data_IF_731003106342
#
_entry.id   IF_731003106342
#
_cell.length_a   1.000
_cell.length_b   1.000
_cell.length_c   1.000
_cell.angle_alpha   90.00
_cell.angle_beta   90.00
_cell.angle_gamma   90.00
#
_symmetry.space_group_name_H-M   'P 1'
#
loop_
_entity.id
_entity.type
_entity.pdbx_description
1 polymer ?
#
# COMPACT_ATOMS: atom_id res chain seq x y z
N UNK A 1 -7.93 7.02 -9.55
CA UNK A 1 -9.08 6.22 -8.50
C UNK A 1 -8.94 4.79 -8.27
N UNK A 2 -9.12 4.33 -7.35
CA UNK A 2 -9.55 3.12 -7.14
C UNK A 2 -11.06 2.93 -7.06
N UNK A 3 -11.90 2.04 -7.32
CA UNK A 3 -12.95 1.77 -7.01
C UNK A 3 -13.11 -0.02 -7.19
N UNK A 4 -13.88 -0.49 -6.04
CA UNK A 4 -14.11 -2.23 -5.83
C UNK A 4 -15.40 -2.22 -6.02
N UNK A 5 -16.06 -3.26 -6.54
CA UNK A 5 -17.72 -3.21 -6.53
C UNK A 5 -17.91 -4.78 -6.36
N UNK A 6 -18.19 -4.81 -5.40
CA UNK A 6 -18.83 -6.18 -4.96
C UNK A 6 -17.32 -7.20 -5.12
N UNK A 7 -16.48 -7.11 -4.36
CA UNK A 7 -15.22 -7.76 -4.58
C UNK A 7 -14.91 -8.88 -4.02
N UNK A 8 -14.92 -10.27 -4.37
CA UNK A 8 -14.76 -11.46 -3.56
C UNK A 8 -13.93 -12.44 -4.10
N UNK A 9 -13.03 -12.66 -2.87
CA UNK A 9 -11.62 -13.52 -3.61
C UNK A 9 -11.93 -14.84 -2.71
N UNK A 10 -11.34 -16.06 -3.08
CA UNK A 10 -11.12 -17.36 -2.76
C UNK A 10 -9.71 -17.96 -3.12
N UNK A 11 -9.00 -18.92 -1.76
CA UNK A 11 -8.27 -19.97 -2.31
C UNK A 11 -8.78 -20.96 -1.84
N UNK A 12 -8.53 -21.82 -3.01
CA UNK A 12 -9.11 -23.22 -3.24
C UNK A 12 -11.23 -23.00 -3.10
N UNK A 13 -11.68 -23.95 -2.10
CA UNK A 13 -13.13 -23.70 -1.29
C UNK A 13 -13.34 -22.63 -0.37
N UNK A 14 -12.40 -21.92 0.32
CA UNK A 14 -12.01 -21.23 1.17
C UNK A 14 -12.24 -19.15 0.66
N UNK A 15 -13.69 -19.12 0.92
CA UNK A 15 -13.75 -17.66 0.65
C UNK A 15 -13.25 -16.52 1.61
N UNK A 16 -12.28 -15.84 1.51
CA UNK A 16 -11.57 -14.67 1.91
C UNK A 16 -11.84 -13.37 1.91
N UNK A 17 -12.72 -12.93 0.77
CA UNK A 17 -12.98 -11.75 0.61
C UNK A 17 -14.68 -12.13 0.34
N UNK A 18 -15.49 -11.41 0.94
CA UNK A 18 -16.93 -11.51 1.11
C UNK A 18 -17.87 -10.38 0.34
N UNK A 19 -17.64 -9.67 -0.93
CA UNK A 19 -18.35 -8.74 -1.08
C UNK A 19 -17.61 -7.02 -0.40
N UNK A 20 -16.29 -6.91 -0.99
CA UNK A 20 -15.79 -5.75 -0.24
C UNK A 20 -16.10 -4.68 -1.50
N UNK A 21 -16.85 -3.41 -1.30
CA UNK A 21 -17.05 -2.25 -1.76
C UNK A 21 -16.18 -1.31 -1.17
N UNK A 22 -15.54 -0.74 -2.42
CA UNK A 22 -14.73 0.44 -1.75
C UNK A 22 -14.31 1.48 -2.79
N UNK A 23 -14.25 2.77 -2.68
CA UNK A 23 -14.03 3.82 -3.41
C UNK A 23 -12.71 4.82 -2.70
N UNK A 24 -12.09 5.18 -3.56
CA UNK A 24 -11.10 5.80 -2.62
C UNK A 24 -10.28 6.92 -4.22
N UNK A 25 -10.56 8.31 -3.84
CA UNK A 25 -10.26 8.72 -4.99
C UNK A 25 -8.67 9.48 -5.04
N UNK A 26 -8.60 9.85 -6.41
CA UNK A 26 -7.05 10.48 -6.52
C UNK A 26 -6.43 11.36 -5.55
N UNK A 27 -5.77 11.44 -4.75
CA UNK A 27 -5.08 12.14 -3.52
C UNK A 27 -5.50 11.59 -2.54
N UNK A 28 -6.71 10.81 -1.88
CA UNK A 28 -7.21 10.42 -0.92
C UNK A 28 -6.26 9.33 -0.39
N UNK A 29 -5.98 8.85 0.91
CA UNK A 29 -5.03 8.00 1.52
C UNK A 29 -6.47 7.20 2.34
N UNK A 30 -6.90 6.23 2.06
CA UNK A 30 -7.55 5.53 3.10
C UNK A 30 -7.03 4.09 4.25
N UNK A 31 -6.98 4.00 5.27
CA UNK A 31 -6.73 2.89 6.12
C UNK A 31 -7.44 1.61 6.14
N UNK A 32 -6.96 0.46 5.84
CA UNK A 32 -7.75 -0.68 6.66
C UNK A 32 -7.28 -1.17 7.56
N UNK A 33 -8.02 -1.60 8.83
CA UNK A 33 -7.74 -1.86 9.95
C UNK A 33 -8.46 -3.42 10.01
N UNK A 34 -8.35 -3.87 10.82
CA UNK A 34 -8.63 -5.38 11.31
C UNK A 34 -7.89 -6.70 12.04
N UNK A 35 -8.79 -7.38 12.73
CA UNK A 35 -7.68 -8.54 13.24
C UNK A 35 -6.90 -9.98 12.26
N UNK A 36 -5.64 -10.09 12.88
CA UNK A 36 -4.75 -10.95 11.78
C UNK A 36 -5.96 -11.75 11.39
N UNK A 37 -5.87 -12.30 10.20
CA UNK A 37 -6.72 -12.61 9.41
C UNK A 37 -7.92 -12.10 8.76
N UNK A 38 -8.05 -11.45 8.91
CA UNK A 38 -9.80 -10.90 8.49
C UNK A 38 -9.64 -10.65 7.28
N UNK A 39 -8.28 -10.78 6.73
CA UNK A 39 -8.65 -10.32 4.73
C UNK A 39 -7.83 -9.03 4.10
N UNK A 40 -7.21 -8.49 4.82
CA UNK A 40 -6.16 -7.49 4.75
C UNK A 40 -5.68 -7.55 3.60
N UNK A 41 -4.53 -7.95 3.67
CA UNK A 41 -3.40 -8.31 2.75
C UNK A 41 -4.17 -8.74 1.52
N UNK A 42 -4.68 -9.74 2.09
CA UNK A 42 -5.62 -10.50 0.43
C UNK A 42 -6.43 -9.52 0.18
N UNK A 43 -6.74 -8.24 -0.08
CA UNK A 43 -7.23 -7.10 -0.62
C UNK A 43 -6.32 -6.68 -1.41
N UNK A 44 -4.86 -6.44 -1.09
CA UNK A 44 -3.65 -5.95 -1.68
C UNK A 44 -3.73 -6.60 -3.22
N UNK A 45 -3.31 -8.19 -2.59
CA UNK A 45 -2.74 -8.97 -3.61
C UNK A 45 -4.15 -9.42 -4.14
N UNK A 46 -5.27 -9.59 -4.47
CA UNK A 46 -6.32 -9.87 -5.33
C UNK A 46 -5.68 -8.59 -6.20
N UNK A 47 -6.18 -6.98 -5.46
CA UNK A 47 -6.24 -5.71 -6.33
C UNK A 47 -5.15 -5.67 -7.23
N UNK A 48 -3.91 -6.37 -7.12
CA UNK A 48 -2.47 -6.42 -7.41
C UNK A 48 -2.83 -7.19 -8.39
N UNK A 49 -3.69 -8.33 -8.50
CA UNK A 49 -3.67 -9.72 -9.31
C UNK A 49 -2.77 -10.75 -9.41
N UNK A 50 -2.68 -11.32 -8.23
CA UNK A 50 -1.94 -12.32 -7.69
C UNK A 50 -2.88 -13.80 -8.22
N UNK A 51 -2.19 -14.21 -8.76
CA UNK A 51 -2.89 -15.08 -9.54
C UNK A 51 -3.48 -16.85 -8.26
N UNK A 52 -2.86 -16.58 -7.39
CA UNK A 52 -3.45 -17.44 -6.38
C UNK A 52 -4.87 -17.33 -5.69
N UNK A 53 -4.91 -16.05 -5.99
CA UNK A 53 -6.68 -15.64 -5.57
C UNK A 53 -7.78 -15.92 -6.90
N UNK A 54 -9.08 -16.62 -6.46
CA UNK A 54 -9.98 -16.82 -7.54
C UNK A 54 -10.86 -15.62 -6.95
N UNK A 55 -10.72 -14.58 -7.78
CA UNK A 55 -11.80 -12.98 -7.33
C UNK A 55 -12.71 -13.21 -8.52
N UNK A 56 -13.88 -12.68 -7.65
CA UNK A 56 -14.85 -11.99 -9.08
C UNK A 56 -15.68 -10.78 -8.34
N UNK A 57 -16.93 -9.93 -8.88
CA UNK A 57 -16.88 -8.71 -8.80
C UNK A 57 -15.92 -8.05 -9.67
N UNK A 58 -16.10 -6.32 -9.27
CA UNK A 58 -14.84 -5.30 -10.56
C UNK A 58 -14.02 -4.86 -9.92
N UNK A 59 -12.86 -5.00 -10.26
CA UNK A 59 -12.09 -3.93 -9.89
C UNK A 59 -11.80 -2.64 -11.09
N UNK A 60 -11.91 -1.00 -10.53
CA UNK A 60 -11.54 -0.24 -11.83
C UNK A 60 -10.67 0.54 -11.30
N UNK A 61 -9.41 0.74 -12.49
CA UNK A 61 -8.96 1.94 -11.78
C UNK A 61 -8.58 3.15 -12.99
N UNK A 62 -9.33 4.45 -12.35
CA UNK A 62 -9.77 5.18 -12.99
C UNK A 62 -11.49 4.78 -13.69
N UNK A 63 -10.91 4.51 -14.78
CA UNK A 63 -12.52 3.68 -15.38
C UNK A 63 -12.49 2.42 -16.28
N UNK A 64 -11.07 2.26 -15.92
CA UNK A 64 -10.33 0.73 -16.61
C UNK A 64 -10.97 -0.29 -15.66
N UNK A 65 -11.15 -1.48 -16.18
CA UNK A 65 -11.97 -2.59 -15.26
C UNK A 65 -10.68 -3.19 -15.87
N UNK A 66 -10.29 -3.45 -14.44
CA UNK A 66 -8.74 -4.82 -14.25
C UNK A 66 -9.49 -5.89 -13.94
N UNK A 67 -10.43 -6.19 -13.63
CA UNK A 67 -10.66 -7.44 -12.96
C UNK A 67 -10.05 -8.63 -14.11
N UNK A 68 -9.93 -9.68 -13.25
CA UNK A 68 -9.25 -10.87 -14.20
C UNK A 68 -8.01 -10.94 -15.02
N UNK A 69 -7.69 -9.47 -14.58
CA UNK A 69 -6.27 -9.36 -15.21
C UNK A 69 -4.95 -10.02 -14.68
N UNK A 70 -3.88 -10.15 -15.08
CA UNK A 70 -2.50 -10.45 -14.92
C UNK A 70 -2.05 -9.14 -13.76
N UNK A 71 -1.03 -9.91 -13.07
CA UNK A 71 -0.17 -8.37 -11.96
C UNK A 71 0.08 -7.77 -12.96
N UNK A 72 1.33 -8.05 -14.14
CA UNK A 72 1.82 -7.25 -14.98
C UNK A 72 0.70 -6.40 -15.84
N UNK A 73 -0.13 -6.88 -15.89
CA UNK A 73 -1.16 -5.97 -16.54
C UNK A 73 -1.34 -4.53 -15.89
N UNK A 74 -1.94 -5.36 -14.68
CA UNK A 74 -2.94 -4.13 -13.48
C UNK A 74 -1.46 -3.06 -13.07
N UNK A 75 -0.10 -3.36 -12.92
CA UNK A 75 0.71 -2.72 -12.76
C UNK A 75 1.30 -2.05 -14.04
N UNK A 76 0.70 -2.26 -15.94
CA UNK A 76 0.61 -1.23 -16.33
C UNK A 76 -0.78 -0.23 -16.52
N UNK A 77 -1.33 -0.89 -15.77
CA UNK A 77 -2.67 0.17 -15.60
C UNK A 77 -2.06 1.26 -14.50
N UNK A 78 -0.98 0.91 -13.83
CA UNK A 78 -0.98 1.97 -13.00
C UNK A 78 -0.85 1.31 -11.18
N UNK A 79 -1.18 0.02 -10.63
CA UNK A 79 -1.17 -0.04 -9.46
C UNK A 79 0.35 -0.92 -8.92
N UNK A 80 0.78 -0.10 -8.11
CA UNK A 80 2.12 -0.32 -7.61
C UNK A 80 1.11 -0.86 -5.75
N UNK A 81 2.34 -2.03 -5.77
CA UNK A 81 1.86 -2.55 -4.27
C UNK A 81 3.39 -2.71 -3.30
N UNK A 82 3.52 -2.44 -2.37
CA UNK A 82 4.88 -2.33 -1.62
C UNK A 82 4.52 -3.82 -0.70
N UNK A 83 5.97 -3.96 -0.98
CA UNK A 83 6.00 -5.35 -0.37
C UNK A 83 6.22 -5.87 1.65
N UNK A 84 5.56 -6.38 2.16
CA UNK A 84 5.57 -6.47 3.76
C UNK A 84 7.38 -6.62 4.01
N UNK A 85 8.38 -7.45 2.99
CA UNK A 85 9.49 -7.59 3.12
C UNK A 85 10.24 -7.64 1.95
N UNK A 86 10.88 -6.13 1.58
CA UNK A 86 11.33 -5.62 -0.03
C UNK A 86 12.60 -6.28 0.33
N UNK A 87 12.60 -7.30 -0.90
CA UNK A 87 13.96 -8.26 -1.81
C UNK A 87 15.21 -7.42 -2.06
N UNK A 88 16.07 -7.79 -1.50
CA UNK A 88 17.14 -7.28 -2.22
C UNK A 88 17.45 -7.64 -3.65
N UNK A 89 18.24 -6.51 -4.01
CA UNK A 89 18.52 -7.12 -5.24
C UNK A 89 20.04 -6.94 -6.07
N UNK A 90 21.19 -8.12 -5.54
CA UNK A 90 22.32 -7.64 -5.60
C UNK A 90 22.70 -7.74 -6.65
N UNK A 91 24.15 -6.83 -7.29
CA UNK A 91 24.28 -6.44 -8.58
C UNK A 91 23.64 -5.58 -9.20
N UNK A 92 22.60 -4.63 -8.45
CA UNK A 92 21.45 -3.49 -9.09
C UNK A 92 21.75 -2.55 -8.38
N UNK A 93 22.42 -1.58 -8.61
CA UNK A 93 22.27 0.02 -7.80
C UNK A 93 20.75 0.11 -7.54
N UNK A 94 20.33 1.30 -6.85
CA UNK A 94 19.60 1.60 -6.85
C UNK A 94 19.10 2.91 -7.65
N UNK A 95 20.42 3.05 -8.25
CA UNK A 95 20.39 4.41 -9.31
C UNK A 95 19.91 3.97 -10.83
N UNK A 96 20.68 2.80 -10.54
CA UNK A 96 20.27 2.03 -12.00
C UNK A 96 19.03 1.38 -12.20
N UNK A 97 18.05 0.75 -10.99
CA UNK A 97 17.22 0.69 -10.71
C UNK A 97 16.16 1.71 -11.46
N UNK A 98 16.36 2.90 -10.90
CA UNK A 98 15.43 4.16 -10.93
C UNK A 98 15.59 4.71 -12.30
N UNK A 99 16.46 4.36 -12.87
CA UNK A 99 16.53 4.75 -14.54
C UNK A 99 15.91 3.46 -15.62
N UNK A 100 15.66 2.36 -14.83
CA UNK A 100 15.25 1.33 -15.47
C UNK A 100 13.78 1.61 -15.12
N UNK A 101 13.20 1.87 -14.69
CA UNK A 101 11.73 1.89 -13.75
C UNK A 101 11.33 3.44 -14.79
N UNK A 102 12.04 4.12 -14.66
CA UNK A 102 11.75 5.91 -15.31
C UNK A 102 12.79 6.40 -15.90
N UNK A 103 12.87 6.19 -17.53
CA UNK A 103 13.46 5.71 -18.29
C UNK A 103 13.15 7.59 -18.67
N UNK A 104 12.16 8.85 -18.49
CA UNK A 104 11.92 9.91 -18.87
C UNK A 104 13.05 10.64 -17.69
N UNK A 105 13.12 10.33 -16.25
CA UNK A 105 14.19 11.20 -15.36
C UNK A 105 15.49 10.93 -15.89
N UNK A 106 16.28 12.00 -15.71
CA UNK A 106 17.66 11.95 -16.07
C UNK A 106 18.36 11.93 -14.60
N UNK A 107 19.44 12.03 -14.32
CA UNK A 107 20.18 11.75 -12.96
C UNK A 107 20.00 12.76 -12.02
N UNK A 108 20.11 13.72 -12.49
CA UNK A 108 19.78 15.18 -11.36
C UNK A 108 18.37 14.93 -11.15
N UNK A 109 17.24 14.91 -11.86
CA UNK A 109 16.01 14.47 -11.10
C UNK A 109 16.07 13.44 -10.68
N UNK A 110 16.42 12.17 -10.38
CA UNK A 110 16.62 11.28 -9.50
C UNK A 110 17.25 11.97 -8.03
N UNK A 111 18.04 12.34 -8.26
CA UNK A 111 18.88 12.75 -7.31
C UNK A 111 18.19 13.65 -6.66
N UNK A 112 17.38 14.32 -6.97
CA UNK A 112 16.55 15.42 -6.13
C UNK A 112 15.19 14.76 -5.53
N UNK A 113 14.76 13.92 -6.16
CA UNK A 113 13.76 12.98 -6.01
C UNK A 113 14.03 12.21 -4.32
N UNK A 114 15.42 11.29 -4.63
CA UNK A 114 16.23 10.71 -3.88
C UNK A 114 16.20 11.95 -2.26
N UNK A 115 16.49 12.83 -2.72
CA UNK A 115 16.81 13.68 -1.41
C UNK A 115 15.54 14.23 -0.89
N UNK A 116 14.20 14.36 -1.80
CA UNK A 116 13.19 14.10 -0.89
C UNK A 116 12.48 13.11 -0.05
N UNK A 117 13.26 11.80 -0.49
CA UNK A 117 12.91 11.00 0.59
C UNK A 117 13.77 10.05 1.14
N UNK A 118 15.16 11.05 1.99
CA UNK A 118 16.24 10.98 1.98
C UNK A 118 17.17 9.68 2.06
N UNK A 119 17.07 9.27 0.63
CA UNK A 119 17.17 8.09 0.20
C UNK A 119 18.71 8.46 -0.63
N UNK A 120 19.33 9.28 -0.36
CA UNK A 120 20.21 10.07 -1.80
C UNK A 120 21.64 9.46 -1.64
N UNK A 121 22.19 8.78 -0.28
CA UNK A 121 23.49 8.21 -0.13
C UNK A 121 23.42 6.68 -0.38
N UNK A 122 21.74 5.99 -0.73
CA UNK A 122 21.89 4.85 -1.16
C UNK A 122 21.58 4.68 -2.66
N UNK A 123 21.49 5.54 -3.43
CA UNK A 123 21.59 5.88 -4.92
C UNK A 123 22.78 4.30 -5.44
N UNK A 124 24.05 4.77 -4.63
CA UNK A 124 24.85 4.30 -5.54
C UNK A 124 25.27 2.50 -5.10
N UNK A 125 24.16 2.43 -3.83
CA UNK A 125 24.18 0.65 -3.15
C UNK A 125 23.12 -0.21 -3.74
N UNK A 126 23.52 -1.26 -3.67
CA UNK A 126 22.38 -2.26 -4.17
C UNK A 126 20.97 -2.35 -3.71
N UNK A 127 19.79 -2.61 -4.14
CA UNK A 127 18.61 -1.91 -4.01
C UNK A 127 18.51 -2.89 -2.72
N UNK A 128 17.64 -2.70 -1.71
CA UNK A 128 17.32 -3.09 -0.40
C UNK A 128 18.87 -4.00 0.49
N UNK A 129 19.81 -4.41 0.13
CA UNK A 129 20.90 -4.71 0.44
C UNK A 129 21.58 -4.10 1.38
N UNK A 130 22.09 -4.80 2.44
CA UNK A 130 22.49 -4.00 4.30
C UNK A 130 21.81 -2.57 4.45
N UNK A 131 20.61 -2.60 3.91
CA UNK A 131 19.87 -1.61 4.73
C UNK A 131 19.03 -1.68 5.83
N UNK A 132 18.40 -0.96 6.93
CA UNK A 132 17.82 -1.50 8.14
C UNK A 132 16.26 -1.02 7.75
N UNK A 133 15.54 -1.53 8.44
CA UNK A 133 13.92 -2.05 8.25
C UNK A 133 13.50 -0.35 7.71
N UNK A 134 13.98 0.95 7.90
CA UNK A 134 13.47 2.14 7.98
C UNK A 134 14.17 2.79 6.67
N UNK A 135 15.20 2.53 6.70
CA UNK A 135 15.72 2.51 5.21
C UNK A 135 15.11 1.99 3.83
N UNK A 136 14.91 0.84 4.07
CA UNK A 136 14.64 0.15 2.99
C UNK A 136 12.86 0.59 2.92
N UNK A 137 12.25 0.95 3.39
CA UNK A 137 10.67 1.70 3.91
C UNK A 137 10.61 3.29 2.88
N UNK A 138 12.22 4.14 3.00
CA UNK A 138 12.00 4.84 2.34
C UNK A 138 12.54 4.40 1.22
N UNK A 139 13.25 3.53 0.89
CA UNK A 139 13.68 3.23 -0.27
C UNK A 139 12.53 2.95 -1.19
N UNK A 140 11.76 2.03 -0.59
CA UNK A 140 10.34 1.33 -1.01
C UNK A 140 9.30 3.01 -1.71
N UNK A 141 9.14 4.02 -0.82
CA UNK A 141 8.40 5.21 -0.96
C UNK A 141 9.23 5.92 -2.16
N UNK A 142 10.10 5.67 -2.22
CA UNK A 142 10.97 6.81 -3.27
C UNK A 142 10.79 5.70 -4.39
N UNK A 143 10.71 4.29 -4.78
CA UNK A 143 10.19 3.91 -5.63
C UNK A 143 8.83 4.15 -6.23
N UNK A 144 7.92 4.03 -5.40
CA UNK A 144 6.46 4.85 -5.36
C UNK A 144 6.45 6.07 -5.95
N UNK A 145 7.58 7.04 -5.44
CA UNK A 145 7.43 8.65 -6.48
C UNK A 145 7.86 8.19 -7.90
N UNK A 146 9.02 7.15 -8.11
CA UNK A 146 9.86 6.87 -9.49
C UNK A 146 8.31 6.38 -10.53
N UNK A 147 7.56 5.13 -9.77
CA UNK A 147 6.42 4.82 -10.58
C UNK A 147 5.50 6.05 -10.90
N UNK A 148 4.91 6.59 -9.83
CA UNK A 148 3.98 7.82 -9.73
C UNK A 148 2.51 6.78 -10.26
N UNK A 149 2.57 5.92 -9.59
CA UNK A 149 1.11 5.31 -9.68
C UNK A 149 0.15 5.78 -9.79
N UNK A 150 -1.31 5.22 -10.36
CA UNK A 150 -2.46 5.52 -10.05
C UNK A 150 -2.96 5.18 -8.97
N UNK A 151 -2.85 4.09 -8.30
CA UNK A 151 -2.99 3.23 -7.06
C UNK A 151 -1.79 2.65 -6.48
N UNK A 152 -1.56 2.71 -5.19
CA UNK A 152 -0.55 2.37 -4.17
C UNK A 152 -1.03 1.72 -3.06
N UNK A 153 -0.81 0.91 -3.01
CA UNK A 153 -0.88 -0.04 -1.87
C UNK A 153 -0.13 -0.53 -0.91
N UNK A 154 -0.14 0.10 0.34
CA UNK A 154 0.98 0.08 1.16
C UNK A 154 0.81 -0.88 2.13
N UNK A 155 1.00 -2.04 1.70
CA UNK A 155 0.77 -3.28 3.05
C UNK A 155 1.76 -3.59 3.87
N UNK A 156 1.43 -3.22 5.25
CA UNK A 156 2.36 -3.30 6.78
C UNK A 156 3.60 -2.83 6.42
N UNK A 157 3.55 -1.66 5.81
CA UNK A 157 5.05 -0.48 5.86
C UNK A 157 5.22 -0.28 7.01
N UNK A 158 4.70 -0.59 8.07
CA UNK A 158 5.03 -0.19 9.39
C UNK A 158 5.91 -0.94 10.24
N UNK A 159 5.54 -2.00 9.76
CA UNK A 159 6.25 -3.60 9.99
C UNK A 159 7.47 -3.94 10.26
N UNK A 160 7.70 -4.25 11.71
CA UNK A 160 9.17 -4.10 12.26
C UNK A 160 9.88 -2.62 12.29
N UNK A 161 9.31 -1.60 12.15
CA UNK A 161 9.96 -0.59 12.61
C UNK A 161 10.09 -0.06 14.03
N UNK A 162 10.88 0.59 14.56
CA UNK A 162 10.34 1.61 15.80
C UNK A 162 9.68 2.80 15.70
N UNK A 163 9.68 3.18 16.80
CA UNK A 163 8.57 4.46 16.89
C UNK A 163 9.29 5.54 15.77
N UNK A 164 10.61 5.84 16.27
CA UNK A 164 10.98 6.85 14.90
C UNK A 164 10.81 6.73 13.43
N UNK A 165 11.63 5.53 13.85
CA UNK A 165 10.95 5.12 11.67
C UNK A 165 9.73 5.13 11.20
N UNK A 166 8.82 4.61 12.05
CA UNK A 166 7.10 4.81 11.89
C UNK A 166 7.22 6.59 11.62
N UNK A 167 7.81 7.39 12.48
CA UNK A 167 7.41 8.94 12.50
C UNK A 167 7.64 8.96 11.23
N UNK A 168 8.79 8.86 10.80
CA UNK A 168 10.09 9.47 9.31
C UNK A 168 8.93 8.94 8.53
N UNK A 169 8.66 7.43 8.13
CA UNK A 169 7.68 7.18 7.18
C UNK A 169 6.51 7.69 6.56
N UNK A 170 5.77 8.01 8.25
CA UNK A 170 4.14 8.45 7.95
C UNK A 170 4.78 10.59 7.77
N UNK A 171 5.32 10.71 8.37
CA UNK A 171 6.21 12.52 7.75
C UNK A 171 6.60 12.28 6.33
N UNK A 172 7.61 11.25 5.82
CA UNK A 172 7.53 10.84 4.00
C UNK A 172 6.33 11.05 3.35
N UNK A 173 5.41 10.42 3.42
CA UNK A 173 4.16 9.76 3.25
C UNK A 173 3.22 10.95 2.66
N UNK A 174 2.83 11.76 4.21
CA UNK A 174 2.35 12.89 3.89
C UNK A 174 2.73 13.85 3.30
N UNK A 175 4.39 13.89 3.08
CA UNK A 175 4.51 15.51 2.36
C UNK A 175 5.06 15.19 0.91
N UNK A 176 4.97 13.48 0.45
CA UNK A 176 5.34 13.75 -0.79
C UNK A 176 3.85 12.90 -1.90
N UNK A 177 3.11 12.86 -0.45
CA UNK A 177 1.89 12.12 -1.58
C UNK A 177 1.39 12.58 -2.79
N UNK A 178 1.01 12.29 -3.66
CA UNK A 178 0.58 12.38 -5.17
C UNK A 178 -0.96 12.58 -5.18
N UNK A 179 -1.17 13.96 -5.64
CA UNK A 179 -2.49 14.34 -5.59
C UNK A 179 -3.24 13.12 -6.66
N UNK A 180 -3.09 12.91 -8.00
CA UNK A 180 -3.31 12.16 -8.72
C UNK A 180 -3.47 10.34 -8.16
N UNK A 181 -2.45 10.63 -7.35
CA UNK A 181 -2.42 8.76 -6.58
C UNK A 181 -3.48 8.70 -5.72
N UNK A 182 -4.54 7.30 -5.57
CA UNK A 182 -5.14 6.88 -4.99
C UNK A 182 -4.31 5.95 -3.50
N UNK A 183 -4.02 6.34 -2.14
CA UNK A 183 -3.57 5.21 -1.28
C UNK A 183 -4.82 4.62 -0.63
N UNK A 184 -4.02 3.21 -0.47
CA UNK A 184 -4.47 2.27 0.48
C UNK A 184 -3.38 1.89 0.88
N UNK A 185 -3.32 1.96 2.63
CA UNK A 185 -2.93 1.63 3.60
C UNK A 185 -3.44 0.45 4.28
N UNK A 186 -2.58 -1.01 4.30
CA UNK A 186 -2.90 -2.04 5.58
C UNK A 186 -1.81 -1.69 6.39
N UNK A 187 -2.56 -2.03 8.16
CA UNK A 187 -1.94 -2.58 9.16
C UNK A 187 -2.86 -2.55 9.54
N UNK A 188 -2.21 -3.83 11.04
CA UNK A 188 -2.97 -4.09 12.39
C UNK A 188 -2.56 -3.37 13.44
N UNK A 189 -1.86 -2.27 13.14
CA UNK A 189 -0.94 -1.26 14.26
C UNK A 189 -1.58 -0.03 13.41
N UNK A 190 -2.46 0.83 14.72
CA UNK A 190 -3.00 2.07 14.85
C UNK A 190 -1.71 3.30 14.84
N UNK A 191 -0.52 2.71 15.37
CA UNK A 191 0.68 4.04 15.49
C UNK A 191 0.95 4.87 14.30
N UNK A 192 0.90 3.97 13.02
CA UNK A 192 1.74 4.56 11.89
C UNK A 192 0.14 5.76 11.27
N UNK A 193 -1.28 5.07 11.72
CA UNK A 193 -2.14 6.04 11.36
C UNK A 193 -2.28 7.13 12.64
N UNK A 194 -2.07 7.10 13.40
CA UNK A 194 -1.42 8.51 14.32
C UNK A 194 -0.78 9.80 14.02
N UNK A 195 0.03 9.63 12.45
CA UNK A 195 0.69 10.53 12.24
C UNK A 195 0.43 10.79 10.99
N UNK A 196 -0.41 9.63 10.12
CA UNK A 196 -0.64 9.93 8.91
C UNK A 196 -1.98 10.85 8.31
N UNK A 197 -2.00 11.73 7.85
CA UNK A 197 -3.29 12.38 7.19
C UNK A 197 -4.14 11.58 6.50
N UNK A 198 -4.78 10.85 7.41
CA UNK A 198 -5.57 9.72 6.69
C UNK A 198 -7.12 10.74 6.67
N UNK A 199 -7.53 9.81 5.11
CA UNK A 199 -8.89 10.73 4.50
C UNK A 199 -10.26 9.86 5.07
N UNK A 200 -10.20 8.74 5.26
CA UNK A 200 -10.58 7.25 5.68
C UNK A 200 -10.29 6.31 6.50
N UNK A 201 -11.13 5.92 7.52
CA UNK A 201 -10.44 4.36 8.30
C UNK A 201 -11.66 3.35 7.70
N UNK A 202 -10.91 2.75 7.38
CA UNK A 202 -12.21 1.03 6.95
C UNK A 202 -11.84 -0.39 7.97
N UNK A 203 -12.96 -0.92 8.86
CA UNK A 203 -12.37 -1.89 9.58
C UNK A 203 -13.09 -3.26 8.62
N UNK A 204 -12.22 -3.94 8.75
CA UNK A 204 -12.20 -5.50 7.78
C UNK A 204 -12.59 -6.47 8.86
N UNK A 205 -13.92 -7.05 8.76
CA UNK A 205 -13.53 -8.30 9.90
C UNK A 205 -14.05 -9.16 8.73
N UNK A 206 -13.22 -10.41 9.04
CA UNK A 206 -14.22 -12.00 8.45
C UNK A 206 -14.29 -11.64 6.71
N UNK A 207 -13.67 -11.03 6.02
CA UNK A 207 -13.33 -10.62 4.72
C UNK A 207 -14.34 -9.60 4.32
N UNK A 208 -15.15 -8.64 5.29
CA UNK A 208 -15.96 -7.71 5.02
C UNK A 208 -15.71 -6.33 5.18
N UNK A 209 -15.84 -5.19 5.05
CA UNK A 209 -15.81 -4.36 5.39
C UNK A 209 -17.11 -3.89 6.56
N UNK A 210 -16.90 -4.27 7.95
CA UNK A 210 -18.14 -4.12 8.65
C UNK A 210 -18.23 -2.57 9.14
N UNK A 211 -17.14 -1.26 9.03
CA UNK A 211 -17.31 -0.27 9.43
C UNK A 211 -16.25 0.87 8.72
N UNK A 212 -17.06 2.21 8.44
CA UNK A 212 -15.97 2.82 7.59
C UNK A 212 -16.27 4.41 8.61
N UNK A 213 -15.27 5.36 8.92
CA UNK A 213 -15.21 6.56 9.29
C UNK A 213 -14.25 7.09 8.92
N UNK A 214 -14.02 8.34 9.51
CA UNK A 214 -13.07 9.30 10.14
C UNK A 214 -12.01 8.65 10.54
N UNK A 215 -10.47 9.22 10.84
CA UNK A 215 -9.68 8.92 12.03
C UNK A 215 -9.84 8.70 13.07
N UNK A 216 -11.25 9.61 13.69
CA UNK A 216 -11.49 8.65 15.28
C UNK A 216 -11.72 7.08 15.76
N UNK A 217 -12.12 6.45 14.38
CA UNK A 217 -12.06 5.10 14.29
C UNK A 217 -10.73 4.70 14.64
N UNK A 218 -9.97 5.47 15.06
CA UNK A 218 -8.60 4.47 14.79
C UNK A 218 -8.67 4.10 16.75
N UNK A 219 -9.26 5.83 17.39
CA UNK A 219 -9.04 5.96 18.99
C UNK A 219 -9.80 4.98 19.09
N UNK A 220 -10.91 4.33 19.10
CA UNK A 220 -12.39 3.55 19.21
C UNK A 220 -11.72 2.26 19.08
N UNK A 221 -10.90 1.81 17.84
CA UNK A 221 -10.57 0.34 18.00
C UNK A 221 -9.25 0.46 19.10
N UNK A 222 -8.16 1.04 19.32
CA UNK A 222 -7.20 1.25 20.36
C UNK A 222 -7.98 1.30 21.55
N UNK A 223 -9.18 1.62 22.39
CA UNK A 223 -9.73 1.45 23.55
C UNK A 223 -10.96 0.37 23.40
N UNK A 224 -11.10 -0.18 22.35
CA UNK A 224 -12.30 -0.91 22.36
C UNK A 224 -11.72 -2.53 21.80
N UNK A 225 -11.03 -2.36 20.89
CA UNK A 225 -10.42 -3.88 20.32
C UNK A 225 -11.43 -3.90 19.22
N UNK A 226 -11.33 -4.92 18.63
CA UNK A 226 -11.56 -5.58 17.18
C UNK A 226 -13.18 -6.12 17.77
N UNK A 227 -13.57 -6.55 19.14
CA UNK A 227 -14.45 -7.51 19.63
C UNK A 227 -16.00 -7.38 19.13
N UNK A 228 -15.94 -5.84 19.35
CA UNK A 228 -17.12 -4.87 19.14
C UNK A 228 -17.99 -5.44 17.76
N UNK A 229 -17.24 -5.81 16.81
CA UNK A 229 -17.28 -5.85 15.60
C UNK A 229 -17.43 -7.38 14.55
N UNK A 230 -17.06 -8.36 16.13
CA UNK A 230 -17.25 -10.10 15.68
C UNK A 230 -18.31 -10.57 16.05
N UNK A 231 -19.45 -10.83 15.12
CA UNK A 231 -20.59 -11.40 15.53
C UNK A 231 -21.62 -11.04 15.39
N UNK A 232 -21.72 -9.84 13.94
CA UNK A 232 -23.17 -9.69 13.62
C UNK A 232 -23.13 -10.72 12.15
#
# INVERSE_FOLDING_TARGET
>A
MLKLENLTASIGDVQILKGIDLEIKPGELHAIMGPNGSGKSTLCHVVMGNETYKEQGRILIESIDVSGQKQIERSNAGVFQSFQYPVGLPGVTLREFSQNINQDLNNEEIDKLAEKFSVKEFLDREVNVDLSGGEKKRCELFQIALTSPKVALLDEIDSGLDIDAIKSVAELINANRDENTSYLIVTHYSRILKYLDVNKVHIVVDGEIVKSGSKELIDEVDSDGYTQYQGK
#
